data_IF_681265939353
#
_entry.id   IF_681265939353
#
_cell.length_a   1.000
_cell.length_b   1.000
_cell.length_c   1.000
_cell.angle_alpha   90.00
_cell.angle_beta   90.00
_cell.angle_gamma   90.00
#
_symmetry.space_group_name_H-M   'P 1'
#
loop_
_entity.id
_entity.type
_entity.pdbx_description
1 polymer ?
#
# COMPACT_ATOMS: atom_id res chain seq x y z
N UNK A 1 3.15 16.06 -4.55
CA UNK A 1 2.96 14.68 -5.60
C UNK A 1 3.21 13.41 -4.35
N UNK A 2 2.44 12.83 -3.84
CA UNK A 2 2.79 11.71 -3.25
C UNK A 2 3.66 10.42 -3.99
N UNK A 3 4.66 9.85 -3.38
CA UNK A 3 5.21 8.62 -3.66
C UNK A 3 5.22 8.07 -2.65
N UNK A 4 5.16 6.35 -3.31
CA UNK A 4 5.39 5.71 -2.20
C UNK A 4 6.63 5.31 -1.67
N UNK A 5 6.99 5.37 0.05
CA UNK A 5 8.00 5.56 0.60
C UNK A 5 8.69 3.99 1.22
N UNK A 6 7.12 3.58 1.16
CA UNK A 6 7.31 2.03 1.64
C UNK A 6 6.00 0.97 1.42
N UNK A 7 5.77 -0.25 1.38
CA UNK A 7 4.95 -0.69 1.22
C UNK A 7 5.02 -2.06 2.11
N UNK A 8 3.94 -1.81 3.31
CA UNK A 8 4.16 -3.41 4.39
C UNK A 8 3.05 -4.32 3.97
N UNK A 9 3.42 -5.21 3.60
CA UNK A 9 2.40 -6.37 3.63
C UNK A 9 1.91 -6.76 4.85
N UNK A 10 0.11 -6.33 5.04
CA UNK A 10 -0.34 -6.67 6.12
C UNK A 10 -0.71 -7.93 7.14
N UNK A 11 0.09 -8.64 6.78
CA UNK A 11 0.29 -10.09 6.80
C UNK A 11 1.45 -10.45 8.16
N UNK A 12 1.21 -9.61 8.96
CA UNK A 12 2.23 -10.07 10.15
C UNK A 12 1.24 -10.20 11.46
N UNK A 13 0.32 -11.51 11.55
CA UNK A 13 -0.40 -12.33 11.68
C UNK A 13 -1.27 -13.56 11.13
N UNK A 14 -0.42 -14.71 11.54
CA UNK A 14 -0.76 -15.82 10.91
C UNK A 14 -1.98 -16.50 12.03
N UNK A 15 -3.46 -15.86 11.46
CA UNK A 15 -4.50 -16.42 11.79
C UNK A 15 -5.09 -16.95 10.12
N UNK A 16 -5.19 -18.30 9.66
CA UNK A 16 -6.10 -18.78 8.62
C UNK A 16 -7.28 -17.33 8.17
N UNK A 17 -6.53 -16.55 7.36
CA UNK A 17 -7.58 -16.16 6.01
C UNK A 17 -8.52 -16.80 5.66
N UNK A 18 -9.80 -16.66 5.70
CA UNK A 18 -10.83 -17.54 4.92
C UNK A 18 -10.32 -16.92 3.81
N UNK A 19 -10.98 -17.32 2.49
CA UNK A 19 -10.59 -17.95 1.02
C UNK A 19 -11.13 -16.30 0.37
N UNK A 20 -11.83 -15.84 1.13
CA UNK A 20 -13.00 -14.91 0.58
C UNK A 20 -12.06 -13.13 0.86
N UNK A 21 -11.12 -12.89 2.43
CA UNK A 21 -10.52 -11.97 2.32
C UNK A 21 -9.24 -11.26 1.69
N UNK A 22 -9.79 -10.56 0.85
CA UNK A 22 -8.67 -9.68 -0.03
C UNK A 22 -7.39 -9.14 0.70
N UNK A 23 -6.50 -9.89 0.62
CA UNK A 23 -5.30 -9.13 1.28
C UNK A 23 -4.89 -7.27 0.93
N UNK A 24 -4.64 -7.27 2.63
CA UNK A 24 -4.40 -5.53 2.25
C UNK A 24 -2.97 -5.26 2.95
N UNK A 25 -2.42 -4.08 1.84
CA UNK A 25 -1.15 -3.53 2.52
C UNK A 25 -1.34 -2.57 3.18
N UNK A 26 -0.33 -1.89 4.01
CA UNK A 26 -0.58 -0.81 3.97
C UNK A 26 0.77 0.14 3.74
N UNK A 27 0.06 1.08 2.73
CA UNK A 27 1.47 1.71 1.93
C UNK A 27 1.79 2.78 2.42
N UNK A 28 2.70 3.40 2.92
CA UNK A 28 3.30 4.73 3.20
C UNK A 28 3.63 5.59 2.21
N UNK A 29 2.91 7.15 2.23
CA UNK A 29 3.33 8.02 1.39
C UNK A 29 4.19 9.19 1.88
N UNK A 30 4.97 9.42 1.37
CA UNK A 30 5.94 10.86 1.57
C UNK A 30 5.91 11.84 0.32
N UNK A 31 5.29 13.00 0.74
CA UNK A 31 5.26 14.35 -0.56
C UNK A 31 6.59 14.89 -0.05
N UNK A 32 6.48 15.84 -1.00
CA UNK A 32 7.66 17.12 -1.30
C UNK A 32 7.95 17.82 0.18
N UNK A 33 7.06 17.99 0.82
CA UNK A 33 7.35 18.68 2.09
C UNK A 33 7.92 17.75 3.64
N UNK A 34 7.70 16.58 3.32
CA UNK A 34 8.52 15.31 3.91
C UNK A 34 7.00 14.98 4.81
N UNK A 35 5.97 15.30 4.57
CA UNK A 35 4.63 14.64 4.92
C UNK A 35 4.75 13.22 4.69
N UNK A 36 4.70 12.14 5.92
CA UNK A 36 4.13 11.07 5.35
C UNK A 36 2.66 10.84 5.60
N UNK A 37 2.50 9.65 4.84
CA UNK A 37 0.67 9.28 5.12
C UNK A 37 0.79 7.85 5.05
N UNK A 38 -0.27 7.27 5.65
CA UNK A 38 -0.16 5.79 6.20
C UNK A 38 -1.92 5.19 5.10
N UNK A 39 -2.05 4.61 4.57
CA UNK A 39 -3.34 4.04 4.15
C UNK A 39 -3.32 2.44 3.61
N UNK A 40 -4.13 1.79 3.84
CA UNK A 40 -4.27 0.39 3.74
C UNK A 40 -5.23 0.40 2.14
N UNK A 41 -4.81 -0.15 1.46
CA UNK A 41 -5.18 -0.85 0.09
C UNK A 41 -5.13 -1.99 -0.10
N UNK A 42 -6.16 -2.73 -1.21
CA UNK A 42 -5.97 -4.34 -1.54
C UNK A 42 -4.56 -4.37 -2.24
N UNK A 43 -4.18 -5.43 -1.70
CA UNK A 43 -2.84 -5.82 -2.68
C UNK A 43 -3.16 -5.92 -4.10
N UNK A 44 -4.05 -6.72 -4.38
CA UNK A 44 -4.72 -6.83 -5.70
C UNK A 44 -5.22 -5.38 -6.53
N UNK A 45 -5.71 -4.33 -5.66
CA UNK A 45 -5.69 -3.36 -6.57
C UNK A 45 -4.00 -2.33 -7.00
N UNK A 46 -3.51 -2.78 -5.92
CA UNK A 46 -1.67 -2.29 -5.40
C UNK A 46 -1.06 -2.92 -7.15
N UNK A 47 -1.36 -4.45 -7.15
CA UNK A 47 -0.75 -4.89 -8.03
C UNK A 47 -1.04 -4.93 -9.92
N UNK A 48 -2.94 -4.48 -9.67
CA UNK A 48 -3.56 -4.33 -11.29
C UNK A 48 -2.81 -2.73 -11.30
N UNK A 49 -2.80 -2.14 -10.34
CA UNK A 49 -1.83 -0.41 -10.81
C UNK A 49 -0.90 -0.34 -11.03
N UNK A 50 0.14 -1.41 -10.95
CA UNK A 50 1.72 -1.78 -10.94
C UNK A 50 2.37 -0.54 -10.08
N UNK A 51 1.79 -0.30 -8.80
CA UNK A 51 2.37 0.50 -7.95
C UNK A 51 3.35 -0.17 -6.39
N UNK A 52 4.58 0.20 -6.72
CA UNK A 52 5.68 -0.45 -6.36
C UNK A 52 6.20 0.54 -5.35
N UNK A 53 7.25 0.55 -4.58
CA UNK A 53 7.95 0.83 -3.25
C UNK A 53 8.86 2.15 -4.93
N UNK A 54 8.57 3.48 -4.17
CA UNK A 54 9.25 4.20 -5.18
C UNK A 54 8.57 4.71 -6.27
N UNK A 55 7.38 3.90 -6.60
CA UNK A 55 6.19 5.07 -7.37
C UNK A 55 5.54 6.15 -6.90
N UNK A 56 5.12 6.62 -8.07
CA UNK A 56 4.01 8.11 -7.70
C UNK A 56 2.42 7.57 -7.57
N UNK A 57 2.55 7.99 -6.43
CA UNK A 57 0.87 7.70 -5.74
C UNK A 57 -0.18 8.27 -6.95
N UNK A 58 -1.65 7.86 -7.57
CA UNK A 58 -2.11 8.30 -8.17
C UNK A 58 -2.99 9.44 -7.22
N UNK A 59 -2.98 10.03 -6.75
CA UNK A 59 -3.88 11.00 -6.47
C UNK A 59 -4.84 11.58 -7.17
N UNK A 60 -5.82 11.30 -7.51
CA UNK A 60 -7.11 11.80 -7.87
C UNK A 60 -7.07 12.87 -8.42
#
# INVERSE_FOLDING_TARGET
MKRIKQIFDGEYGCEERTADEKAKVLVILEDETGQESSLSVEDDWLRAQGLEEGSAWPEN
#
